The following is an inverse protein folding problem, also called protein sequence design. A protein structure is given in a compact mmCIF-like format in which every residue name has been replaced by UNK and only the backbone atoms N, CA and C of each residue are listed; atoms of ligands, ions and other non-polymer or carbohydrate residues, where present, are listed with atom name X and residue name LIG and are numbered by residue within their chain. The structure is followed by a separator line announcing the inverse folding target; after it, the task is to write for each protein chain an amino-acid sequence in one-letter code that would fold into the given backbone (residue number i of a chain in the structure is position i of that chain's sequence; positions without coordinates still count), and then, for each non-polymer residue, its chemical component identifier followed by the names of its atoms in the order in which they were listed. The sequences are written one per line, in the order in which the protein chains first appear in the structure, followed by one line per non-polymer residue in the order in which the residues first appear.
data_IF_405153560911
#
_entry.id   IF_405153560911
#
_cell.length_a   1.000
_cell.length_b   1.000
_cell.length_c   1.000
_cell.angle_alpha   90.00
_cell.angle_beta   90.00
_cell.angle_gamma   90.00
#
_symmetry.space_group_name_H-M   'P 1'
#
loop_
_entity.id
_entity.type
_entity.pdbx_description
1 polymer ?
#
# COMPACT_ATOMS: atom_id res chain seq x y z
N UNK A 1 36.57 -13.01 18.19
CA UNK A 1 35.91 -13.07 18.81
C UNK A 1 34.62 -13.55 18.16
N UNK A 2 33.50 -14.41 18.38
CA UNK A 2 32.57 -15.20 17.60
C UNK A 2 31.43 -13.61 17.70
N UNK A 3 31.17 -13.83 16.17
CA UNK A 3 30.01 -13.13 15.81
C UNK A 3 28.94 -13.50 16.16
N UNK A 4 28.23 -13.11 17.36
CA UNK A 4 27.37 -13.37 17.38
C UNK A 4 26.29 -12.18 16.52
N UNK A 5 25.66 -13.03 16.02
CA UNK A 5 24.13 -12.29 15.39
C UNK A 5 23.31 -11.96 16.41
N UNK A 6 23.16 -10.74 16.30
CA UNK A 6 21.93 -9.84 17.27
C UNK A 6 20.50 -10.38 16.45
N UNK A 7 19.38 -10.79 17.04
CA UNK A 7 18.10 -11.30 16.50
C UNK A 7 17.48 -9.59 16.37
N UNK A 8 17.41 -9.08 15.21
CA UNK A 8 16.89 -7.78 14.94
C UNK A 8 15.19 -8.27 14.93
N UNK A 9 13.97 -7.76 15.47
CA UNK A 9 12.46 -8.33 15.67
C UNK A 9 11.75 -6.86 15.30
N UNK A 10 12.20 -6.19 14.32
CA UNK A 10 11.13 -5.11 13.87
C UNK A 10 11.60 -3.73 13.44
N UNK A 11 10.72 -3.32 12.79
CA UNK A 11 10.98 -1.63 12.47
C UNK A 11 9.69 -0.71 12.47
N UNK A 12 9.69 -0.17 13.07
CA UNK A 12 8.49 0.41 13.74
C UNK A 12 8.09 1.88 12.68
N UNK A 13 7.05 2.32 11.93
CA UNK A 13 7.37 3.54 10.98
C UNK A 13 6.83 4.69 12.70
N UNK A 14 7.70 5.91 12.72
CA UNK A 14 6.87 6.67 14.04
C UNK A 14 6.61 8.23 13.30
N UNK A 15 7.02 8.35 12.18
CA UNK A 15 6.60 9.69 11.52
C UNK A 15 7.32 9.69 10.30
N UNK A 16 6.98 10.11 8.83
CA UNK A 16 7.12 10.53 7.51
C UNK A 16 7.03 12.55 7.80
N UNK A 17 8.43 12.95 7.50
CA UNK A 17 8.63 14.39 7.14
C UNK A 17 9.09 14.61 5.82
N UNK A 18 8.45 15.53 5.06
CA UNK A 18 8.40 16.27 3.98
C UNK A 18 10.18 16.78 3.53
N UNK A 19 10.36 16.41 2.49
CA UNK A 19 11.31 17.19 1.63
C UNK A 19 11.61 17.25 0.21
N UNK A 20 10.88 18.15 -0.31
CA UNK A 20 11.26 17.80 -1.75
C UNK A 20 11.48 16.56 -2.70
N UNK A 21 10.21 15.66 -2.87
CA UNK A 21 9.97 14.96 -3.53
C UNK A 21 10.31 13.80 -3.57
N UNK A 22 11.40 13.21 -2.54
CA UNK A 22 11.96 11.89 -2.76
C UNK A 22 12.80 11.20 -1.52
N UNK A 23 12.48 11.96 -0.62
CA UNK A 23 13.35 11.78 0.86
C UNK A 23 12.03 11.06 1.88
N UNK A 24 12.31 9.98 2.46
CA UNK A 24 11.37 9.55 2.81
C UNK A 24 12.28 9.57 4.53
N UNK A 25 11.67 10.06 5.63
CA UNK A 25 12.45 10.00 7.48
C UNK A 25 11.84 9.02 8.23
N UNK A 26 12.55 8.28 8.79
CA UNK A 26 12.15 6.82 9.31
C UNK A 26 12.88 7.30 10.84
N UNK A 27 11.77 7.28 11.57
CA UNK A 27 12.80 7.26 13.42
C UNK A 27 12.90 6.43 13.39
N UNK A 28 13.73 5.23 13.51
CA UNK A 28 14.04 3.52 14.53
C UNK A 28 14.17 4.16 15.66
N UNK A 29 13.42 2.86 16.41
CA UNK A 29 13.62 2.36 17.87
C UNK A 29 14.65 1.10 17.75
N UNK A 30 16.33 1.63 18.05
CA UNK A 30 16.91 0.07 18.13
C UNK A 30 16.64 -0.19 19.82
N UNK A 31 16.93 -1.28 19.86
CA UNK A 31 17.05 -1.45 21.58
C UNK A 31 18.08 -2.66 21.70
N UNK A 32 19.25 -1.76 22.32
CA UNK A 32 20.53 -2.70 22.54
C UNK A 32 20.34 -3.58 23.74
N UNK A 33 19.92 -5.06 23.23
CA UNK A 33 20.22 -6.26 24.39
C UNK A 33 21.02 -6.29 25.14
N UNK A 34 22.22 -5.59 24.40
CA UNK A 34 23.32 -5.62 25.90
C UNK A 34 23.31 -4.72 27.02
N UNK A 35 22.79 -3.36 26.33
CA UNK A 35 22.64 -2.71 27.72
C UNK A 35 21.52 -2.16 28.11
N UNK A 36 20.36 -3.18 27.63
CA UNK A 36 18.68 -2.24 27.91
C UNK A 36 19.04 -1.40 27.19
N UNK A 37 19.16 -0.39 26.74
CA UNK A 37 19.17 1.02 27.03
C UNK A 37 18.14 0.96 25.13
N UNK A 38 17.39 2.10 25.32
CA UNK A 38 16.56 2.11 23.60
C UNK A 38 17.31 3.34 23.11
N UNK A 39 18.03 3.10 22.03
CA UNK A 39 18.32 3.91 21.12
C UNK A 39 17.44 4.36 19.97
N UNK A 40 17.24 5.58 20.41
CA UNK A 40 16.33 6.13 19.19
C UNK A 40 17.16 6.93 18.39
N UNK A 41 17.59 5.98 17.13
CA UNK A 41 18.21 6.68 15.65
C UNK A 41 17.14 6.83 14.60
N UNK A 42 17.32 7.94 14.32
CA UNK A 42 16.58 8.74 13.49
C UNK A 42 17.46 8.51 11.98
N UNK A 43 16.85 7.77 10.77
CA UNK A 43 17.34 7.68 9.48
C UNK A 43 16.36 7.98 8.33
N UNK A 44 17.71 8.24 7.46
CA UNK A 44 17.00 9.23 6.31
C UNK A 44 16.65 8.19 5.42
N UNK A 45 16.02 7.62 4.55
CA UNK A 45 16.18 6.85 3.50
C UNK A 45 15.30 7.26 2.39
N UNK A 46 15.94 7.97 1.48
CA UNK A 46 15.77 8.26 0.30
C UNK A 46 15.36 7.12 -1.07
N UNK A 47 14.31 7.34 -1.62
CA UNK A 47 13.72 6.29 -2.80
C UNK A 47 13.68 6.94 -3.96
N UNK A 48 14.99 7.10 -4.66
CA UNK A 48 15.37 8.29 -5.50
C UNK A 48 14.46 7.75 -7.00
N UNK A 49 13.91 6.32 -7.21
CA UNK A 49 13.19 6.03 -8.08
C UNK A 49 12.36 5.08 -7.82
N UNK A 50 10.65 5.29 -8.13
CA UNK A 50 9.99 4.56 -7.63
C UNK A 50 9.42 3.93 -8.93
N UNK A 51 8.98 2.57 -8.78
CA UNK A 51 8.48 1.78 -9.17
C UNK A 51 6.88 1.83 -9.51
N UNK A 52 6.19 2.18 -10.63
CA UNK A 52 5.19 2.75 -10.67
C UNK A 52 4.40 1.42 -11.74
N UNK A 53 3.13 0.66 -11.51
CA UNK A 53 1.78 0.15 -11.86
C UNK A 53 1.77 0.54 -13.15
N UNK A 54 1.49 -0.01 -14.40
CA UNK A 54 0.69 0.00 -15.22
C UNK A 54 -0.51 -0.32 -15.50
N UNK A 55 -0.82 0.05 -16.74
CA UNK A 55 -2.54 -0.04 -16.89
C UNK A 55 -2.94 -1.64 -17.08
N UNK A 56 -1.83 -2.73 -17.50
CA UNK A 56 -1.94 -4.16 -18.18
C UNK A 56 -1.54 -5.02 -16.61
N UNK A 57 -0.63 -4.12 -16.07
CA UNK A 57 -0.53 -4.69 -14.56
C UNK A 57 -1.90 -4.66 -13.11
N UNK A 58 -2.67 -3.13 -13.87
CA UNK A 58 -3.84 -3.50 -12.80
C UNK A 58 -4.90 -3.90 -13.15
N UNK A 59 -4.93 -4.63 -14.88
CA UNK A 59 -5.68 -5.22 -15.39
C UNK A 59 -5.78 -6.74 -14.92
N UNK A 60 -4.01 -7.33 -14.32
CA UNK A 60 -3.93 -8.65 -14.31
C UNK A 60 -4.26 -9.24 -12.76
N UNK A 61 -3.94 -7.70 -11.65
CA UNK A 61 -4.54 -7.24 -10.51
C UNK A 61 -5.89 -7.02 -10.11
N UNK A 62 -6.86 -7.10 -11.07
CA UNK A 62 -8.45 -7.32 -11.07
C UNK A 62 -8.76 -9.06 -11.63
N UNK A 63 -8.16 -9.43 -12.19
CA UNK A 63 -8.03 -11.23 -12.58
C UNK A 63 -7.82 -11.57 -11.42
N UNK A 64 -6.60 -11.28 -10.39
CA UNK A 64 -6.58 -11.85 -9.34
C UNK A 64 -6.93 -11.65 -8.10
N UNK A 65 -7.76 -10.68 -8.31
CA UNK A 65 -8.66 -9.92 -7.31
C UNK A 65 -9.63 -10.64 -6.62
N UNK A 66 -10.40 -11.20 -8.45
CA UNK A 66 -11.62 -11.99 -8.84
C UNK A 66 -11.38 -13.55 -7.81
N UNK A 67 -10.28 -14.13 -8.09
CA UNK A 67 -9.39 -15.06 -7.87
C UNK A 67 -9.67 -15.31 -6.38
N UNK A 68 -8.49 -14.49 -5.66
CA UNK A 68 -8.64 -13.96 -3.96
C UNK A 68 -10.00 -14.17 -3.57
N UNK A 69 -10.55 -13.13 -3.79
CA UNK A 69 -11.80 -12.83 -3.02
C UNK A 69 -12.96 -13.53 -3.66
N UNK A 70 -13.28 -14.65 -3.99
CA UNK A 70 -14.30 -15.19 -4.25
C UNK A 70 -15.88 -14.64 -4.15
N UNK A 71 -16.75 -14.04 -4.65
CA UNK A 71 -17.98 -14.06 -3.76
C UNK A 71 -19.14 -14.46 -4.32
N UNK A 72 -20.26 -14.86 -3.53
CA UNK A 72 -21.57 -15.99 -3.71
C UNK A 72 -21.97 -15.17 -4.56
N UNK A 73 -22.26 -14.72 -5.95
CA UNK A 73 -23.09 -13.81 -6.06
C UNK A 73 -22.86 -13.89 -7.84
N UNK A 74 -23.75 -13.33 -9.25
CA UNK A 74 -24.08 -13.82 -10.40
C UNK A 74 -22.32 -12.85 -10.38
N UNK A 75 -21.38 -13.70 -11.40
CA UNK A 75 -20.76 -12.92 -12.43
C UNK A 75 -20.59 -11.70 -12.85
N UNK A 76 -20.72 -10.52 -12.86
CA UNK A 76 -20.75 -9.57 -13.58
C UNK A 76 -19.78 -10.37 -14.87
N UNK A 77 -19.80 -9.91 -15.83
CA UNK A 77 -19.43 -10.40 -17.12
C UNK A 77 -17.52 -9.87 -16.90
N UNK A 78 -16.50 -10.65 -17.23
CA UNK A 78 -15.43 -10.27 -17.34
C UNK A 78 -15.27 -8.83 -18.05
N UNK A 79 -14.42 -7.83 -18.05
CA UNK A 79 -14.08 -7.15 -18.81
C UNK A 79 -14.10 -5.18 -18.00
N UNK A 80 -13.16 -4.80 -18.90
CA UNK A 80 -12.97 -3.19 -18.46
C UNK A 80 -14.37 -2.49 -19.00
N UNK A 81 -14.71 -1.33 -18.33
CA UNK A 81 -15.69 -1.18 -18.27
C UNK A 81 -14.53 0.50 -19.25
N UNK A 82 -13.91 1.37 -18.09
CA UNK A 82 -13.11 2.34 -18.68
C UNK A 82 -11.89 2.10 -18.04
N UNK A 83 -10.32 2.14 -18.75
CA UNK A 83 -9.62 2.20 -18.37
C UNK A 83 -8.99 3.70 -18.62
N UNK A 84 -9.58 4.62 -18.86
CA UNK A 84 -9.33 6.26 -18.70
C UNK A 84 -9.12 6.49 -17.20
N UNK A 85 -9.78 5.90 -16.27
CA UNK A 85 -10.06 6.46 -15.11
C UNK A 85 -8.49 5.55 -13.93
N UNK A 86 -7.92 4.63 -14.90
CA UNK A 86 -7.13 4.05 -14.19
C UNK A 86 -5.91 4.47 -14.53
N UNK A 87 -5.66 4.89 -15.77
CA UNK A 87 -4.66 5.62 -16.96
C UNK A 87 -4.38 7.21 -15.88
N UNK A 88 -5.68 7.91 -15.66
CA UNK A 88 -5.26 9.30 -15.17
C UNK A 88 -4.97 8.90 -13.79
N UNK A 89 -5.36 7.95 -12.87
CA UNK A 89 -5.13 7.48 -11.16
C UNK A 89 -3.36 7.34 -11.86
N UNK A 90 -3.44 6.33 -12.77
CA UNK A 90 -1.83 6.32 -12.49
C UNK A 90 -0.78 7.52 -12.98
N UNK A 91 -1.08 8.28 -13.89
CA UNK A 91 -0.38 9.69 -13.96
C UNK A 91 -0.11 10.84 -13.38
N UNK A 92 -1.12 10.51 -12.09
CA UNK A 92 -1.36 11.81 -11.22
C UNK A 92 -0.70 10.78 -10.22
N UNK A 93 -0.30 9.66 -9.78
CA UNK A 93 0.74 9.17 -8.81
C UNK A 93 1.86 9.16 -8.84
N UNK A 94 2.32 9.27 -10.68
CA UNK A 94 3.85 9.38 -11.53
C UNK A 94 4.11 10.15 -11.09
N UNK A 95 3.16 11.89 -12.03
CA UNK A 95 3.33 12.74 -11.47
C UNK A 95 2.32 13.69 -11.25
N UNK A 96 2.58 14.34 -9.32
CA UNK A 96 1.71 14.63 -8.80
C UNK A 96 2.10 16.41 -8.51
N UNK A 97 2.86 16.78 -9.02
CA UNK A 97 3.40 18.21 -9.33
C UNK A 97 2.10 18.53 -9.86
N UNK A 98 1.92 19.81 -9.04
CA UNK A 98 0.52 21.00 -9.50
C UNK A 98 0.62 22.14 -8.74
N UNK A 99 0.70 23.00 -9.67
CA UNK A 99 1.29 24.66 -8.99
C UNK A 99 2.27 24.75 -8.37
N UNK A 100 3.82 23.89 -8.98
CA UNK A 100 5.60 23.89 -8.29
C UNK A 100 5.18 23.28 -6.49
N UNK A 101 3.81 22.67 -6.68
CA UNK A 101 3.51 21.74 -5.17
C UNK A 101 3.11 19.97 -5.72
N UNK A 102 3.95 19.39 -5.01
CA UNK A 102 3.79 17.56 -5.07
C UNK A 102 2.70 17.83 -3.85
N UNK A 103 1.27 17.05 -4.77
CA UNK A 103 0.37 16.49 -3.82
C UNK A 103 0.28 15.79 -3.37
N UNK A 104 1.06 14.55 -3.76
CA UNK A 104 1.42 13.25 -3.46
C UNK A 104 2.51 13.25 -2.54
N UNK A 105 2.99 13.46 -2.06
CA UNK A 105 4.47 13.86 -1.97
C UNK A 105 5.28 12.57 -1.35
N UNK A 106 4.52 11.62 -0.93
CA UNK A 106 4.95 10.14 0.04
C UNK A 106 4.48 9.41 -0.44
N UNK A 107 5.24 7.83 -0.68
CA UNK A 107 4.78 6.48 -0.75
C UNK A 107 3.11 6.31 -0.08
N UNK A 108 3.03 6.60 0.93
CA UNK A 108 1.67 6.22 1.83
C UNK A 108 0.66 7.13 1.12
N UNK A 109 0.93 8.78 0.94
CA UNK A 109 -0.38 9.29 0.31
C UNK A 109 -0.45 8.82 -1.35
N UNK A 110 0.79 8.43 -2.67
CA UNK A 110 0.81 7.80 -3.66
C UNK A 110 -0.19 6.54 -3.73
N UNK A 111 0.28 5.70 -2.67
CA UNK A 111 -0.87 4.26 -2.13
C UNK A 111 -2.19 4.19 -1.81
N UNK A 112 -2.73 5.71 -0.67
CA UNK A 112 -3.86 6.16 -0.38
C UNK A 112 -4.59 6.76 -1.70
N UNK A 113 -3.92 7.58 -2.86
CA UNK A 113 -4.59 8.08 -3.74
C UNK A 113 -4.84 7.05 -4.68
N UNK A 114 -4.09 5.70 -5.01
CA UNK A 114 -4.27 4.70 -6.10
C UNK A 114 -5.53 3.57 -5.36
N UNK A 115 -5.63 3.41 -3.97
CA UNK A 115 -6.89 2.87 -3.22
C UNK A 115 -7.71 3.44 -3.49
N UNK A 116 -7.92 4.77 -3.00
CA UNK A 116 -9.37 5.62 -3.21
C UNK A 116 -9.58 5.71 -4.39
N UNK A 117 -9.09 6.21 -5.56
CA UNK A 117 -9.48 6.40 -6.64
C UNK A 117 -9.92 5.26 -7.66
N UNK A 118 -8.93 4.22 -7.56
CA UNK A 118 -9.55 2.84 -8.20
C UNK A 118 -11.10 2.17 -7.41
N UNK A 119 -10.99 2.15 -5.96
CA UNK A 119 -11.96 1.56 -5.57
C UNK A 119 -13.40 2.60 -5.99
N UNK A 120 -13.28 3.73 -5.91
CA UNK A 120 -14.50 4.73 -6.61
C UNK A 120 -14.88 4.42 -7.97
N UNK A 121 -14.23 4.37 -8.92
CA UNK A 121 -14.09 4.36 -10.06
C UNK A 121 -14.67 3.30 -10.39
N UNK A 122 -15.67 3.07 -11.72
CA UNK A 122 -16.19 2.06 -12.27
C UNK A 122 -15.56 1.73 -13.45
N UNK A 123 -14.07 1.48 -13.04
CA UNK A 123 -13.22 0.77 -14.18
C UNK A 123 -13.41 -0.28 -15.11
N UNK A 124 -13.40 -1.36 -14.08
CA UNK A 124 -13.73 -2.45 -14.38
C UNK A 124 -15.26 -3.21 -13.96
N UNK A 125 -15.79 -4.20 -14.74
CA UNK A 125 -17.18 -4.50 -14.48
C UNK A 125 -17.43 -5.12 -12.68
N UNK A 126 -16.69 -5.20 -12.35
CA UNK A 126 -17.25 -5.64 -11.35
C UNK A 126 -15.12 -6.07 -10.63
N UNK A 127 -14.90 -5.34 -9.48
CA UNK A 127 -13.32 -6.11 -8.54
C UNK A 127 -13.17 -5.17 -8.19
N UNK A 128 -13.16 -3.45 -8.80
CA UNK A 128 -12.62 -2.23 -8.52
C UNK A 128 -12.12 -1.99 -7.26
N UNK A 129 -12.99 -2.52 -6.29
CA UNK A 129 -12.59 -2.14 -4.50
C UNK A 129 -11.42 -3.12 -4.29
N UNK A 130 -11.61 -4.44 -4.70
CA UNK A 130 -10.26 -5.25 -4.88
C UNK A 130 -9.12 -5.27 -5.38
N UNK A 131 -9.42 -4.58 -6.43
CA UNK A 131 -8.39 -4.40 -7.55
C UNK A 131 -7.63 -2.93 -7.21
N UNK A 132 -8.48 -2.22 -6.07
CA UNK A 132 -7.75 -0.78 -6.13
C UNK A 132 -6.45 -1.21 -4.78
N UNK A 133 -6.92 -2.17 -3.75
CA UNK A 133 -7.15 -2.77 -3.42
C UNK A 133 -5.06 -3.93 -3.31
N UNK A 134 -5.39 -4.37 -4.32
CA UNK A 134 -4.28 -5.32 -4.62
C UNK A 134 -3.11 -4.02 -5.19
N UNK A 135 -3.45 -3.31 -6.30
CA UNK A 135 -2.28 -2.14 -6.87
C UNK A 135 -2.19 -1.56 -5.63
N UNK A 136 -2.51 -1.22 -4.84
CA UNK A 136 -1.62 -0.78 -3.43
C UNK A 136 -0.83 -1.17 -2.47
N UNK A 137 -0.87 -2.67 -2.77
CA UNK A 137 -0.13 -3.72 -1.15
C UNK A 137 1.16 -3.83 -2.64
N UNK A 138 0.31 -4.43 -3.95
CA UNK A 138 2.11 -4.41 -5.18
C UNK A 138 2.57 -2.92 -5.02
N UNK A 139 2.07 -2.13 -5.14
CA UNK A 139 2.81 -0.76 -5.41
C UNK A 139 3.69 -0.63 -4.16
N UNK A 140 3.10 -0.67 -2.87
CA UNK A 140 3.93 -0.76 -1.86
C UNK A 140 4.77 -1.75 -1.71
N UNK A 141 4.90 -2.61 -1.73
CA UNK A 141 6.17 -4.03 -1.90
C UNK A 141 6.92 -3.50 -3.57
N UNK A 142 6.77 -3.05 -4.52
CA UNK A 142 7.42 -2.82 -5.61
C UNK A 142 8.25 -1.08 -4.82
N UNK A 143 7.92 -0.62 -4.16
CA UNK A 143 8.99 0.59 -3.63
C UNK A 143 9.29 0.01 -2.54
N UNK A 144 9.78 -0.96 -1.31
CA UNK A 144 10.19 -1.63 -0.70
C UNK A 144 9.38 -1.37 0.82
N UNK A 145 7.90 -1.66 0.67
CA UNK A 145 7.35 -1.47 1.87
C UNK A 145 6.15 -2.49 2.14
N UNK A 146 6.37 -3.75 3.02
CA UNK A 146 5.68 -4.59 3.09
C UNK A 146 4.39 -4.53 3.92
N UNK A 147 2.70 -4.29 3.57
CA UNK A 147 1.94 -4.74 4.52
C UNK A 147 2.25 -6.07 5.55
N UNK A 148 1.75 -5.46 6.70
CA UNK A 148 2.36 -6.65 7.17
C UNK A 148 0.65 -7.81 7.74
N UNK A 149 1.75 -8.85 7.52
CA UNK A 149 0.25 -10.45 7.47
C UNK A 149 -0.16 -10.49 9.06
N UNK A 150 -1.06 -10.57 8.94
CA UNK A 150 -1.78 -10.70 10.74
C UNK A 150 -3.03 -11.95 10.29
N UNK A 151 -3.40 -12.76 10.95
CA UNK A 151 -5.01 -13.04 11.22
C UNK A 151 -5.76 -12.62 11.49
N UNK A 152 -7.00 -12.75 10.26
CA UNK A 152 -8.02 -11.70 10.17
C UNK A 152 -7.76 -10.92 9.25
N UNK A 153 -6.74 -10.59 8.53
CA UNK A 153 -5.96 -9.47 7.67
C UNK A 153 -6.90 -9.25 6.56
N UNK A 154 -7.57 -10.44 5.87
CA UNK A 154 -8.28 -10.65 4.67
C UNK A 154 -9.10 -9.64 4.65
N UNK A 155 -9.90 -10.07 5.91
CA UNK A 155 -11.58 -9.51 6.29
C UNK A 155 -10.99 -7.69 6.45
N UNK A 156 -9.87 -7.30 7.51
CA UNK A 156 -10.34 -6.10 7.34
C UNK A 156 -9.70 -5.37 6.23
N UNK A 157 -8.60 -5.56 5.36
CA UNK A 157 -8.70 -5.22 3.63
C UNK A 157 -9.64 -5.17 3.26
N UNK A 158 -11.10 -6.44 2.95
CA UNK A 158 -12.29 -6.33 2.72
C UNK A 158 -12.86 -5.06 3.24
N UNK A 159 -12.92 -5.09 4.02
CA UNK A 159 -13.95 -4.24 5.11
C UNK A 159 -13.60 -2.80 4.43
N UNK A 160 -12.17 -2.40 5.26
CA UNK A 160 -11.45 -1.18 4.79
C UNK A 160 -11.67 -0.76 3.10
N UNK A 161 -11.80 -1.76 2.13
CA UNK A 161 -11.96 -1.47 0.83
C UNK A 161 -13.34 -0.66 0.45
N UNK A 162 -14.46 -1.45 1.31
CA UNK A 162 -15.88 -0.91 1.35
C UNK A 162 -16.20 0.30 2.24
N UNK A 163 -15.40 0.50 3.24
CA UNK A 163 -15.13 1.99 3.87
C UNK A 163 -14.95 3.19 3.04
N UNK A 164 -13.98 2.81 2.03
CA UNK A 164 -13.29 3.49 1.06
C UNK A 164 -14.38 3.57 0.04
N UNK A 165 -15.04 2.86 -0.59
CA UNK A 165 -16.31 3.02 -1.21
C UNK A 165 -16.85 3.80 -1.23
N UNK A 166 -17.31 3.30 0.42
CA UNK A 166 -18.62 4.76 1.03
C UNK A 166 -18.04 5.79 2.00
N UNK A 167 -16.49 6.16 1.50
CA UNK A 167 -16.22 7.42 2.08
C UNK A 167 -17.11 8.75 1.38
N UNK A 168 -17.55 9.85 2.05
CA UNK A 168 -18.84 10.32 1.88
C UNK A 168 -18.15 11.84 2.16
N UNK A 169 -16.87 11.94 2.53
CA UNK A 169 -16.34 13.90 3.06
C UNK A 169 -15.61 13.74 1.41
N UNK A 170 -14.94 14.60 1.98
CA UNK A 170 -13.70 14.98 0.27
C UNK A 170 -12.86 14.10 0.21
N UNK A 171 -12.37 13.86 -1.11
CA UNK A 171 -11.02 13.12 -1.42
C UNK A 171 -9.73 13.38 -0.43
N UNK A 172 -9.46 14.56 -0.29
CA UNK A 172 -8.41 14.69 0.50
C UNK A 172 -8.58 13.89 1.79
N UNK A 173 -9.89 13.65 2.46
CA UNK A 173 -10.24 13.49 3.99
C UNK A 173 -9.92 11.97 3.65
N UNK A 174 -10.16 11.05 3.05
CA UNK A 174 -10.46 10.15 2.30
C UNK A 174 -8.82 9.69 2.52
N UNK A 175 -7.90 10.11 1.12
CA UNK A 175 -6.37 9.71 0.92
C UNK A 175 -6.39 10.19 2.68
N UNK A 176 -5.69 10.89 3.37
CA UNK A 176 -5.71 10.90 4.99
C UNK A 176 -6.05 9.78 5.68
N UNK A 177 -6.76 9.37 5.56
CA UNK A 177 -7.39 8.34 6.62
C UNK A 177 -6.75 7.06 6.02
N UNK A 178 -6.81 6.82 4.44
CA UNK A 178 -6.37 5.95 4.12
C UNK A 178 -4.58 5.59 4.03
N UNK A 179 -4.00 7.14 3.92
CA UNK A 179 -2.67 6.84 4.17
C UNK A 179 -2.68 7.11 6.17
N UNK A 180 -2.92 7.46 6.53
CA UNK A 180 -3.05 6.61 8.05
C UNK A 180 -3.28 4.98 8.58
N UNK A 181 -3.98 4.44 7.72
CA UNK A 181 -3.83 2.85 7.64
C UNK A 181 -3.06 2.63 7.61
N UNK A 182 -2.39 3.01 6.35
CA UNK A 182 -1.14 2.62 5.42
C UNK A 182 -0.33 2.65 6.53
N UNK A 183 0.17 3.52 6.51
CA UNK A 183 1.14 3.81 7.90
C UNK A 183 1.28 2.77 8.99
N UNK A 184 0.06 2.82 9.78
CA UNK A 184 -0.05 1.44 10.68
C UNK A 184 0.31 0.38 10.31
N UNK A 185 0.11 -0.44 9.66
CA UNK A 185 0.28 -1.62 8.99
C UNK A 185 0.96 -1.84 7.66
N UNK A 186 1.99 -1.09 7.42
CA UNK A 186 3.30 -0.86 6.83
C UNK A 186 4.72 -1.78 7.38
N UNK A 187 5.43 -2.20 7.01
CA UNK A 187 6.90 -2.54 7.69
C UNK A 187 7.69 -1.82 6.29
N UNK A 188 8.85 -1.55 6.88
CA UNK A 188 10.26 -1.74 5.40
C UNK A 188 10.87 -2.90 5.31
N UNK A 189 10.65 -2.92 3.74
CA UNK A 189 11.53 -4.14 3.65
C UNK A 189 12.63 -4.06 2.69
N UNK A 190 13.51 -3.70 3.68
CA UNK A 190 15.34 -3.29 3.42
C UNK A 190 15.66 -5.02 2.97
N UNK A 191 15.35 -5.79 3.44
CA UNK A 191 16.37 -7.04 2.88
C UNK A 191 15.86 -7.53 1.43
N UNK A 192 15.12 -6.99 1.00
CA UNK A 192 14.21 -7.97 -0.28
C UNK A 192 13.71 -9.33 0.15
N UNK A 193 13.05 -9.00 1.49
CA UNK A 193 12.42 -10.58 1.36
C UNK A 193 10.97 -10.88 0.82
N UNK A 194 11.32 -12.34 0.59
CA UNK A 194 10.10 -12.83 -0.51
C UNK A 194 9.05 -12.63 -0.27
N UNK A 195 8.23 -12.21 -1.28
CA UNK A 195 6.64 -11.33 -0.58
C UNK A 195 5.77 -12.31 -1.02
N UNK A 196 4.90 -12.77 -0.59
CA UNK A 196 3.82 -14.29 -0.26
C UNK A 196 2.40 -13.58 -0.41
N UNK A 197 2.12 -11.96 0.26
CA UNK A 197 1.15 -11.66 0.64
C UNK A 197 0.04 -12.55 -0.16
N UNK A 198 0.20 -12.26 -1.52
CA UNK A 198 -1.56 -12.45 -2.43
C UNK A 198 -1.87 -14.00 -2.18
N UNK A 199 -0.64 -14.95 -2.17
CA UNK A 199 -1.05 -16.38 -1.86
C UNK A 199 -1.79 -16.12 -0.86
N UNK A 200 -0.74 -15.87 0.41
CA UNK A 200 -1.56 -16.01 2.31
C UNK A 200 -2.73 -15.20 2.14
N UNK A 201 -3.13 -14.33 1.28
CA UNK A 201 -4.93 -13.65 1.01
C UNK A 201 -5.65 -14.72 0.27
N UNK A 202 -5.06 -15.45 -0.34
CA UNK A 202 -5.80 -16.27 -1.18
C UNK A 202 -5.91 -17.79 -0.33
N UNK A 203 -5.31 -18.20 0.38
CA UNK A 203 -5.48 -19.68 1.35
C UNK A 203 -6.17 -19.34 2.35
N UNK A 204 -6.12 -17.59 2.75
CA UNK A 204 -7.08 -17.69 4.13
C UNK A 204 -8.11 -17.64 3.87
N UNK A 205 -9.09 -18.32 4.80
CA UNK A 205 -10.37 -18.34 5.19
C UNK A 205 -10.66 -16.95 5.37
N UNK A 206 -12.19 -16.63 5.03
CA UNK A 206 -12.64 -15.11 5.17
C UNK A 206 -13.47 -15.55 6.51
N UNK A 207 -12.93 -15.55 7.80
CA UNK A 207 -13.67 -15.39 9.00
C UNK A 207 -14.86 -14.72 9.59
#
# INVERSE_FOLDING_TARGET
MKNKNIPFTGIDIIDDIKNNGTINYYSLNIVDDVEKSIVREKYLYGLTNLIYLDVDEVINLNSRAQEIFVEKGTYGVEGVSDLNHVRYTLDMVKDSISFGSDQLPTIATKAAYLWHKIAKFQAFKNGNKRTAMLSTLVFLHSNGYDFQYKNGLKKELIDMSQRIAQYSESDDSAIKFIRNYILKNIKLNINNEEWDMLEKLGNSKVE
#
